data_IF_253480889344
#
_entry.id   IF_253480889344
#
_cell.length_a   1.000
_cell.length_b   1.000
_cell.length_c   1.000
_cell.angle_alpha   90.00
_cell.angle_beta   90.00
_cell.angle_gamma   90.00
#
_symmetry.space_group_name_H-M   'P 1'
#
loop_
_entity.id
_entity.type
_entity.pdbx_description
1 polymer ?
#
# COMPACT_ATOMS: atom_id res chain seq x y z
N UNK A 1 -10.66 -3.57 -3.97
CA UNK A 1 -9.80 -5.07 -3.64
C UNK A 1 -10.80 -5.89 -4.24
N UNK A 2 -10.57 -6.67 -4.90
CA UNK A 2 -10.59 -8.10 -5.50
C UNK A 2 -10.66 -9.13 -4.72
N UNK A 3 -11.89 -9.55 -4.63
CA UNK A 3 -11.69 -10.24 -3.28
C UNK A 3 -10.86 -11.81 -2.96
N UNK A 4 -10.13 -11.86 -4.45
CA UNK A 4 -9.02 -12.79 -4.11
C UNK A 4 -7.76 -12.00 -3.63
N UNK A 5 -7.66 -10.91 -3.93
CA UNK A 5 -6.92 -10.10 -3.18
C UNK A 5 -6.65 -9.69 -1.44
N UNK A 6 -7.92 -9.82 -1.34
CA UNK A 6 -8.39 -9.80 0.13
C UNK A 6 -7.97 -11.22 0.96
N UNK A 7 -8.42 -12.10 0.18
CA UNK A 7 -7.76 -13.36 0.43
C UNK A 7 -6.18 -13.75 0.61
N UNK A 8 -5.58 -13.16 -0.29
CA UNK A 8 -4.09 -12.72 -0.54
C UNK A 8 -3.43 -12.78 0.99
N UNK A 9 -4.08 -11.60 0.66
CA UNK A 9 -2.88 -10.26 1.85
C UNK A 9 -3.88 -11.35 3.34
N UNK A 10 -5.07 -11.82 3.78
CA UNK A 10 -5.18 -12.41 4.96
C UNK A 10 -4.20 -13.72 5.09
N UNK A 11 -4.11 -14.43 3.64
CA UNK A 11 -2.87 -15.53 4.02
C UNK A 11 -1.68 -15.10 4.31
N UNK A 12 -1.13 -14.03 3.45
CA UNK A 12 0.27 -13.63 3.39
C UNK A 12 0.63 -12.97 5.14
N UNK A 13 -0.23 -12.00 5.75
CA UNK A 13 -0.76 -11.93 7.02
C UNK A 13 -0.65 -13.01 8.19
N UNK A 14 -1.34 -13.93 7.88
CA UNK A 14 -1.42 -15.17 8.57
C UNK A 14 -0.66 -16.23 8.44
N UNK A 15 0.33 -16.18 7.91
CA UNK A 15 1.52 -16.67 7.65
C UNK A 15 2.59 -16.08 7.91
N UNK A 16 2.56 -14.76 8.06
CA UNK A 16 3.97 -13.90 9.27
C UNK A 16 3.64 -14.27 10.51
N UNK A 17 2.21 -14.13 10.89
CA UNK A 17 1.93 -13.89 12.25
C UNK A 17 2.27 -15.40 12.66
N UNK A 18 2.50 -16.61 11.98
CA UNK A 18 2.82 -18.13 12.39
C UNK A 18 4.23 -17.59 12.30
N UNK A 19 5.12 -16.97 11.57
CA UNK A 19 6.30 -16.89 11.77
C UNK A 19 7.15 -16.10 12.28
N UNK A 20 6.51 -15.11 13.20
CA UNK A 20 6.49 -14.35 14.23
C UNK A 20 6.34 -14.91 15.46
N UNK A 21 5.31 -15.57 15.56
CA UNK A 21 5.45 -16.58 16.67
C UNK A 21 6.49 -17.88 16.76
N UNK A 22 7.00 -18.15 16.10
CA UNK A 22 8.48 -19.08 15.66
C UNK A 22 9.49 -18.97 16.22
N UNK A 23 9.77 -17.33 16.43
CA UNK A 23 10.19 -16.76 16.91
C UNK A 23 10.65 -16.39 18.35
N UNK A 24 11.64 -16.37 18.67
CA UNK A 24 12.21 -16.06 20.06
C UNK A 24 11.91 -14.22 20.63
N UNK A 25 10.38 -14.15 20.99
CA UNK A 25 10.52 -12.52 21.42
C UNK A 25 11.79 -12.38 22.13
N UNK A 26 12.06 -11.26 21.49
CA UNK A 26 13.28 -10.14 22.21
C UNK A 26 12.87 -9.90 23.29
N UNK A 27 13.53 -9.64 24.47
CA UNK A 27 13.22 -9.05 25.56
C UNK A 27 12.95 -7.33 25.57
N UNK A 28 11.99 -7.12 26.27
CA UNK A 28 11.54 -5.70 26.31
C UNK A 28 12.53 -4.93 26.52
N UNK A 29 13.83 -5.18 27.41
CA UNK A 29 15.33 -4.34 27.98
C UNK A 29 16.17 -4.04 26.47
N UNK A 30 15.59 -5.05 25.67
CA UNK A 30 16.86 -5.38 24.45
C UNK A 30 16.09 -4.27 23.31
N UNK A 31 14.82 -3.72 23.14
CA UNK A 31 14.40 -3.06 22.13
C UNK A 31 14.41 -1.85 22.45
N UNK A 32 14.59 -0.70 21.20
CA UNK A 32 14.65 0.53 20.95
C UNK A 32 13.43 1.30 21.78
N UNK A 33 13.86 2.74 21.90
CA UNK A 33 13.17 3.53 22.61
C UNK A 33 11.25 3.48 21.96
N UNK A 34 10.44 3.62 21.77
CA UNK A 34 9.55 3.34 20.61
C UNK A 34 9.24 4.46 20.07
N UNK A 35 10.21 5.88 20.13
CA UNK A 35 9.80 7.51 19.43
C UNK A 35 11.44 7.41 19.44
N UNK A 36 11.70 7.81 18.46
CA UNK A 36 13.21 8.35 17.16
C UNK A 36 12.66 9.31 16.62
N UNK A 37 13.32 10.66 16.94
CA UNK A 37 13.22 11.74 16.13
C UNK A 37 13.76 11.53 15.04
N UNK A 38 14.87 11.45 14.59
CA UNK A 38 15.15 10.98 13.39
C UNK A 38 14.63 10.42 12.42
N UNK A 39 13.89 9.25 12.51
CA UNK A 39 13.48 8.41 11.81
C UNK A 39 11.18 8.83 12.28
N UNK A 40 11.33 9.80 12.55
CA UNK A 40 9.65 10.01 12.79
C UNK A 40 9.14 10.73 11.27
N UNK A 41 10.50 11.29 10.21
CA UNK A 41 9.56 11.59 9.63
C UNK A 41 9.13 10.28 8.03
N UNK A 42 9.77 9.81 8.33
CA UNK A 42 9.37 8.67 7.50
C UNK A 42 8.48 7.87 8.07
N UNK A 43 8.50 7.94 9.43
CA UNK A 43 7.59 7.06 10.00
C UNK A 43 5.87 7.91 9.52
N UNK A 44 5.92 9.07 9.62
CA UNK A 44 4.78 9.69 9.59
C UNK A 44 4.54 9.64 7.84
N UNK A 45 5.29 9.61 6.61
CA UNK A 45 5.29 9.58 5.66
C UNK A 45 4.53 7.78 5.05
N UNK A 46 5.27 7.13 6.34
CA UNK A 46 4.37 5.21 5.87
C UNK A 46 2.89 5.55 6.25
N UNK A 47 2.73 5.97 7.65
CA UNK A 47 1.54 6.59 8.31
C UNK A 47 0.49 7.17 6.93
N UNK A 48 0.74 8.23 6.42
CA UNK A 48 0.07 8.65 4.96
C UNK A 48 -0.14 7.99 4.08
N UNK A 49 0.82 7.28 3.67
CA UNK A 49 0.69 6.24 2.54
C UNK A 49 -0.29 5.10 2.86
N UNK A 50 -0.35 4.60 4.42
CA UNK A 50 -1.12 3.62 4.67
C UNK A 50 -2.70 4.21 4.67
N UNK A 51 -2.87 5.90 4.43
CA UNK A 51 -4.18 6.10 5.19
C UNK A 51 -4.51 7.27 3.47
N UNK A 52 -3.47 6.73 2.73
CA UNK A 52 -3.85 7.41 1.25
C UNK A 52 -4.88 6.93 0.36
N UNK A 53 -5.99 7.02 1.05
CA UNK A 53 -7.33 6.90 -0.03
C UNK A 53 -8.16 8.17 -0.77
N UNK A 54 -7.70 9.14 -0.65
CA UNK A 54 -7.96 10.44 -1.24
C UNK A 54 -8.25 10.22 -2.74
N UNK A 55 -7.31 9.37 -3.56
CA UNK A 55 -7.58 8.90 -5.02
C UNK A 55 -9.03 8.11 -5.00
N UNK A 56 -9.02 7.42 -4.16
CA UNK A 56 -10.33 6.34 -4.03
C UNK A 56 -11.79 7.16 -3.43
N UNK A 57 -11.51 7.74 -2.91
CA UNK A 57 -13.03 8.40 -2.16
C UNK A 57 -13.94 8.37 -3.02
N UNK A 58 -13.78 9.26 -4.09
CA UNK A 58 -14.74 9.81 -4.93
C UNK A 58 -15.56 8.23 -6.00
N UNK A 59 -14.89 7.43 -6.89
CA UNK A 59 -15.56 5.83 -6.74
C UNK A 59 -15.86 5.30 -5.30
N UNK A 60 -15.25 5.14 -4.18
CA UNK A 60 -15.89 4.69 -3.30
C UNK A 60 -17.70 4.85 -2.92
N UNK A 61 -17.95 6.38 -3.00
CA UNK A 61 -18.93 7.25 -2.54
C UNK A 61 -19.75 7.12 -3.55
N UNK A 62 -19.27 6.85 -5.35
CA UNK A 62 -20.42 6.67 -6.48
C UNK A 62 -20.76 5.32 -5.97
N UNK A 63 -20.01 4.52 -5.55
CA UNK A 63 -20.09 2.79 -5.25
C UNK A 63 -21.29 2.56 -3.85
N UNK A 64 -21.52 3.67 -3.05
CA UNK A 64 -22.78 3.62 -2.10
C UNK A 64 -24.32 4.13 -3.11
N UNK A 65 -25.01 3.17 -2.17
CA UNK A 65 -26.80 3.63 -2.77
C UNK A 65 -26.55 5.05 -2.15
N UNK A 66 -27.49 5.77 -2.72
CA UNK A 66 -28.06 7.39 -3.17
C UNK A 66 -27.96 7.88 -1.46
N UNK A 67 -29.15 7.27 -1.07
CA UNK A 67 -30.06 7.09 0.40
C UNK A 67 -28.74 7.67 1.45
N UNK A 68 -27.74 7.17 1.56
CA UNK A 68 -26.88 7.20 2.45
C UNK A 68 -25.64 7.59 2.05
N UNK A 69 -25.50 8.23 0.91
CA UNK A 69 -23.99 9.27 0.35
C UNK A 69 -23.92 9.90 1.22
N UNK A 70 -24.79 10.76 1.94
CA UNK A 70 -24.36 11.44 3.01
C UNK A 70 -23.80 11.62 4.36
N UNK A 71 -23.89 10.58 4.20
CA UNK A 71 -23.51 9.42 5.95
C UNK A 71 -21.58 9.02 5.35
N UNK A 72 -21.20 9.23 4.09
CA UNK A 72 -20.03 8.19 3.67
C UNK A 72 -18.82 9.35 4.53
N UNK A 73 -18.80 9.97 4.69
CA UNK A 73 -17.78 10.55 6.03
C UNK A 73 -17.51 9.77 7.13
N UNK A 74 -18.95 9.89 7.70
CA UNK A 74 -18.93 8.96 9.16
C UNK A 74 -18.50 7.28 8.97
N UNK A 75 -19.25 7.14 7.55
CA UNK A 75 -19.09 5.74 7.09
C UNK A 75 -17.68 5.14 6.98
N UNK A 76 -16.78 5.90 6.81
CA UNK A 76 -15.41 5.96 6.45
C UNK A 76 -14.78 6.22 7.75
N UNK A 77 -14.83 6.92 8.52
CA UNK A 77 -14.11 7.09 10.11
C UNK A 77 -14.51 5.84 10.65
N UNK A 78 -15.45 5.19 10.72
CA UNK A 78 -16.02 4.08 11.53
C UNK A 78 -14.98 3.35 11.09
N UNK A 79 -14.95 3.03 9.57
CA UNK A 79 -13.91 1.92 8.97
C UNK A 79 -12.81 2.05 9.21
N UNK A 80 -12.00 2.91 9.68
CA UNK A 80 -10.53 3.63 9.86
C UNK A 80 -10.29 2.84 11.06
N UNK A 81 -11.33 2.83 12.13
CA UNK A 81 -10.51 2.78 13.51
C UNK A 81 -10.10 1.18 13.08
N UNK A 82 -10.94 0.17 13.18
CA UNK A 82 -10.41 -1.45 12.89
C UNK A 82 -9.52 -1.69 12.36
N UNK A 83 -9.21 -0.48 11.01
CA UNK A 83 -8.05 -0.84 9.98
C UNK A 83 -6.85 -0.14 10.97
N UNK A 84 -6.83 0.69 11.92
CA UNK A 84 -5.80 0.90 12.52
C UNK A 84 -5.19 0.51 13.40
N UNK A 85 -6.54 -0.19 14.49
CA UNK A 85 -5.90 -1.38 15.30
C UNK A 85 -5.53 -2.31 14.86
N UNK A 86 -5.32 -2.69 13.48
CA UNK A 86 -4.91 -4.20 13.24
C UNK A 86 -3.93 -3.73 12.22
N UNK A 87 -3.66 -2.76 12.10
CA UNK A 87 -1.74 -1.99 11.17
C UNK A 87 -1.13 -1.84 12.77
N UNK A 88 -1.60 -1.38 13.77
CA UNK A 88 -0.86 -0.96 14.97
C UNK A 88 -0.59 -2.44 15.64
N UNK A 89 -1.42 -3.62 15.61
CA UNK A 89 -1.64 -4.65 16.27
C UNK A 89 -0.52 -5.66 15.29
N UNK A 90 -0.82 -5.22 14.31
CA UNK A 90 0.49 -6.29 13.07
C UNK A 90 1.89 -5.48 13.29
N UNK A 91 2.12 -4.51 13.20
CA UNK A 91 3.33 -3.67 13.23
C UNK A 91 4.27 -3.85 14.43
N UNK A 92 3.29 -3.80 15.81
CA UNK A 92 3.56 -4.22 16.82
C UNK A 92 4.52 -5.56 17.46
N UNK A 93 3.47 -6.38 16.87
CA UNK A 93 4.11 -7.52 16.46
C UNK A 93 5.36 -8.36 15.87
N UNK A 94 5.53 -7.45 14.26
CA UNK A 94 6.43 -7.71 14.00
C UNK A 94 7.52 -7.59 14.47
N UNK A 95 7.53 -6.16 15.08
CA UNK A 95 8.74 -5.18 15.54
C UNK A 95 9.06 -6.07 16.95
N UNK A 96 8.06 -6.50 17.81
CA UNK A 96 7.92 -7.92 18.44
C UNK A 96 9.27 -8.73 18.55
N UNK A 97 8.17 -9.53 17.34
CA UNK A 97 9.08 -10.94 17.11
C UNK A 97 10.40 -10.59 16.27
N UNK A 98 10.25 -9.81 15.20
CA UNK A 98 11.69 -9.60 14.13
C UNK A 98 13.42 -8.68 14.49
N UNK A 99 12.60 -7.64 15.75
CA UNK A 99 13.71 -7.20 16.52
C UNK A 99 13.77 -5.83 15.95
N UNK A 100 14.80 -5.31 16.69
CA UNK A 100 15.49 -3.69 15.76
C UNK A 100 17.20 -4.30 15.37
N UNK A 101 17.01 -3.65 14.08
CA UNK A 101 18.18 -3.28 13.30
C UNK A 101 20.03 -2.88 14.00
N UNK A 102 19.53 -2.48 14.86
CA UNK A 102 20.90 -2.00 16.31
C UNK A 102 21.11 -2.76 16.46
N UNK A 103 20.33 -3.93 17.22
CA UNK A 103 21.37 -5.11 17.93
C UNK A 103 20.82 -6.30 17.03
N UNK A 104 20.57 -6.34 16.10
CA UNK A 104 20.89 -7.81 15.45
C UNK A 104 20.69 -7.02 13.54
N UNK A 105 21.46 -6.60 13.15
CA UNK A 105 21.43 -6.41 11.72
C UNK A 105 21.07 -7.17 10.59
N UNK A 106 21.27 -8.65 11.21
CA UNK A 106 20.92 -9.75 10.05
C UNK A 106 19.20 -9.90 10.30
N UNK A 107 18.95 -9.66 11.59
CA UNK A 107 17.41 -10.09 11.77
C UNK A 107 17.07 -9.53 12.12
N UNK A 108 16.18 -7.50 11.46
CA UNK A 108 15.15 -7.02 11.92
C UNK A 108 14.14 -6.61 10.88
N UNK A 109 13.16 -5.67 11.20
CA UNK A 109 12.29 -5.77 10.50
C UNK A 109 12.68 -4.67 9.10
N UNK A 110 11.97 -5.52 8.40
CA UNK A 110 13.16 -5.03 6.98
C UNK A 110 11.22 -3.53 6.24
N UNK A 111 11.30 -3.17 5.29
CA UNK A 111 10.27 -2.11 4.97
C UNK A 111 9.50 -2.99 4.01
N UNK A 112 9.57 -4.17 4.07
CA UNK A 112 8.12 -4.84 3.53
C UNK A 112 8.46 -6.49 4.11
N UNK A 113 7.37 -6.52 5.20
CA UNK A 113 7.58 -7.23 5.79
C UNK A 113 7.59 -8.78 5.33
N UNK A 114 7.84 -8.85 4.43
CA UNK A 114 7.62 -10.29 3.70
C UNK A 114 8.48 -10.74 3.44
N UNK A 115 9.66 -10.13 3.46
CA UNK A 115 11.35 -10.37 3.02
C UNK A 115 12.04 -10.72 4.11
N UNK A 116 11.37 -10.41 5.35
CA UNK A 116 11.22 -11.10 6.77
C UNK A 116 11.22 -12.59 7.00
N UNK A 117 10.65 -13.00 5.45
CA UNK A 117 10.28 -14.81 6.21
C UNK A 117 11.22 -15.29 5.34
N UNK A 118 11.70 -16.50 5.73
CA UNK A 118 12.59 -17.62 5.04
C UNK A 118 12.35 -18.05 3.98
N UNK A 119 13.27 -17.87 3.22
CA UNK A 119 12.91 -18.23 1.96
C UNK A 119 12.92 -20.11 1.59
N UNK A 120 11.64 -19.93 1.27
CA UNK A 120 11.35 -21.21 0.86
C UNK A 120 9.83 -21.22 -0.09
N UNK A 121 9.17 -22.24 -0.41
CA UNK A 121 8.39 -22.75 -0.91
C UNK A 121 7.10 -21.65 -1.34
N UNK A 122 6.82 -22.10 0.74
CA UNK A 122 5.56 -20.71 1.23
C UNK A 122 5.67 -19.41 0.97
N UNK A 123 7.13 -19.00 1.04
CA UNK A 123 7.41 -17.49 1.06
C UNK A 123 7.13 -17.25 -0.62
N UNK A 124 7.34 -17.92 -2.13
CA UNK A 124 7.42 -17.25 -3.01
C UNK A 124 5.86 -17.54 -3.52
N UNK A 125 5.33 -18.48 -2.98
CA UNK A 125 3.52 -18.44 -2.80
C UNK A 125 3.08 -17.23 -2.74
N UNK A 126 3.42 -16.96 -0.88
CA UNK A 126 3.15 -15.36 -0.47
C UNK A 126 3.29 -14.65 -1.71
N UNK A 127 4.80 -14.26 -1.97
CA UNK A 127 5.12 -13.47 -2.93
C UNK A 127 4.14 -13.37 -4.27
N UNK A 128 4.30 -14.55 -4.65
CA UNK A 128 3.28 -14.31 -5.83
C UNK A 128 1.79 -14.14 -5.51
N UNK A 129 1.22 -14.31 -4.66
CA UNK A 129 -0.60 -14.33 -4.40
C UNK A 129 -0.24 -12.39 -4.30
N UNK A 130 0.38 -11.81 -3.10
CA UNK A 130 0.54 -10.37 -3.32
C UNK A 130 0.95 -9.51 -4.56
N UNK A 131 1.98 -10.19 -5.38
CA UNK A 131 2.25 -9.69 -6.79
C UNK A 131 1.16 -9.79 -7.49
N UNK A 132 -0.02 -10.56 -7.21
CA UNK A 132 -1.10 -10.32 -8.27
C UNK A 132 -2.27 -9.52 -7.72
N UNK A 133 -2.30 -9.08 -6.54
CA UNK A 133 -2.93 -8.30 -5.44
C UNK A 133 -2.95 -7.00 -5.85
N UNK A 134 -1.34 -6.89 -6.22
CA UNK A 134 -1.09 -5.44 -6.46
C UNK A 134 -0.96 -5.13 -7.78
N UNK A 135 -0.85 -6.01 -8.66
CA UNK A 135 -0.91 -5.81 -9.70
C UNK A 135 -2.80 -5.24 -10.21
N UNK A 136 -3.74 -6.29 -9.74
CA UNK A 136 -5.09 -6.20 -9.83
C UNK A 136 -5.88 -4.66 -9.18
N UNK A 137 -4.35 -4.19 -8.18
CA UNK A 137 -4.86 -2.94 -7.23
C UNK A 137 -4.71 -1.70 -7.91
N UNK A 138 -3.59 -2.06 -8.96
CA UNK A 138 -2.90 -1.25 -9.51
C UNK A 138 -3.54 -0.89 -11.39
N UNK A 139 -4.57 -2.00 -11.42
CA UNK A 139 -5.51 -2.02 -12.83
C UNK A 139 -6.33 -1.00 -11.97
N UNK A 140 -6.65 -1.04 -10.85
CA UNK A 140 -8.35 -0.11 -10.39
C UNK A 140 -7.59 1.22 -10.38
N UNK A 141 -6.18 1.33 -9.62
CA UNK A 141 -6.20 2.72 -9.33
C UNK A 141 -6.09 3.75 -10.76
N UNK A 142 -5.02 2.59 -11.74
CA UNK A 142 -4.68 3.31 -13.33
C UNK A 142 -6.39 3.77 -13.83
N UNK A 143 -6.92 3.14 -13.63
CA UNK A 143 -8.42 3.71 -14.98
C UNK A 143 -9.17 5.18 -14.11
N UNK A 144 -9.36 5.60 -12.78
CA UNK A 144 -9.80 6.73 -12.54
C UNK A 144 -8.71 7.65 -12.31
N UNK A 145 -7.04 7.48 -12.52
CA UNK A 145 -6.30 8.39 -12.75
C UNK A 145 -5.80 8.81 -14.08
N UNK A 146 -6.41 7.49 -15.26
CA UNK A 146 -6.42 7.83 -16.88
C UNK A 146 -7.70 8.48 -16.96
N UNK A 147 -8.95 8.72 -16.30
CA UNK A 147 -9.76 9.38 -16.45
C UNK A 147 -9.53 10.96 -16.23
N UNK A 148 -8.73 11.22 -14.95
CA UNK A 148 -8.67 12.54 -14.38
C UNK A 148 -7.63 13.17 -15.48
N UNK A 149 -6.38 12.51 -15.61
CA UNK A 149 -5.13 12.80 -16.82
C UNK A 149 -6.13 13.33 -18.53
N UNK A 150 -6.98 12.14 -18.32
CA UNK A 150 -8.05 12.49 -19.83
C UNK A 150 -8.72 13.38 -20.22
N UNK A 151 -9.31 14.00 -18.83
CA UNK A 151 -10.35 15.65 -18.50
C UNK A 151 -9.48 16.57 -18.29
N UNK A 152 -8.05 16.26 -18.05
CA UNK A 152 -7.18 17.76 -17.84
C UNK A 152 -6.64 18.02 -19.04
N UNK A 153 -6.32 16.82 -19.98
CA UNK A 153 -5.24 16.96 -21.34
C UNK A 153 -5.87 17.03 -22.48
N UNK A 154 -7.54 16.41 -22.68
CA UNK A 154 -7.90 16.00 -23.77
C UNK A 154 -9.77 16.84 -24.09
N UNK A 155 -10.09 17.39 -24.70
CA UNK A 155 -11.06 18.06 -25.13
C UNK A 155 -11.77 16.43 -24.91
N UNK A 156 -12.92 16.57 -24.01
CA UNK A 156 -13.98 15.66 -23.80
C UNK A 156 -14.72 16.21 -25.12
N UNK A 157 -15.10 17.01 -25.55
CA UNK A 157 -15.65 17.56 -27.25
C UNK A 157 -15.59 16.67 -27.82
N UNK A 158 -13.87 16.23 -28.40
CA UNK A 158 -13.76 14.99 -29.56
C UNK A 158 -13.64 13.64 -29.36
N UNK A 159 -14.42 13.07 -28.75
CA UNK A 159 -14.40 11.68 -28.04
C UNK A 159 -15.57 10.95 -29.78
N UNK A 160 -14.24 10.18 -30.10
CA UNK A 160 -14.34 9.12 -31.16
C UNK A 160 -13.69 9.73 -32.26
N UNK A 161 -12.84 10.94 -32.18
CA UNK A 161 -11.74 11.16 -32.99
C UNK A 161 -10.74 10.11 -33.36
N UNK A 162 -10.27 9.33 -34.29
CA UNK A 162 -9.39 8.43 -34.60
C UNK A 162 -8.12 9.06 -33.44
N UNK A 163 -7.33 10.16 -34.09
CA UNK A 163 -6.44 11.04 -33.21
C UNK A 163 -6.37 11.09 -31.58
N UNK A 164 -7.69 11.55 -31.30
CA UNK A 164 -7.73 11.33 -29.91
C UNK A 164 -8.00 10.36 -28.90
N UNK A 165 -8.56 9.23 -30.10
CA UNK A 165 -8.01 7.46 -29.41
C UNK A 165 -6.75 6.99 -28.90
N UNK A 166 -5.88 7.55 -30.26
CA UNK A 166 -4.62 7.25 -29.94
C UNK A 166 -3.87 8.43 -28.80
N UNK A 167 -4.08 9.22 -28.57
CA UNK A 167 -3.28 10.03 -27.36
C UNK A 167 -3.79 9.43 -26.31
N UNK A 168 -5.66 8.99 -26.08
CA UNK A 168 -5.77 8.13 -24.75
C UNK A 168 -5.11 6.98 -24.62
N UNK A 169 -4.90 5.97 -25.49
CA UNK A 169 -3.85 5.02 -25.22
C UNK A 169 -2.54 5.37 -25.63
N UNK A 170 -1.98 6.13 -25.42
CA UNK A 170 -0.65 6.67 -25.53
C UNK A 170 -0.44 7.22 -24.25
N UNK A 171 -1.61 8.00 -23.64
CA UNK A 171 -1.21 8.80 -21.92
C UNK A 171 -1.49 7.22 -21.06
N UNK A 172 -2.14 6.17 -21.62
CA UNK A 172 -2.71 4.98 -20.47
C UNK A 172 -1.33 4.69 -20.73
N UNK A 173 -0.39 4.04 -21.95
CA UNK A 173 0.99 3.44 -22.07
C UNK A 173 1.95 4.15 -21.27
N UNK A 174 1.90 5.47 -21.51
CA UNK A 174 3.23 6.42 -20.84
C UNK A 174 2.82 6.22 -18.88
N UNK A 175 2.01 6.29 -18.78
CA UNK A 175 1.22 5.70 -17.58
C UNK A 175 2.13 4.56 -16.82
N UNK A 176 1.95 3.64 -17.39
CA UNK A 176 2.31 2.24 -17.15
C UNK A 176 3.90 2.13 -17.64
N UNK A 177 4.50 2.89 -18.62
CA UNK A 177 5.68 2.96 -18.34
C UNK A 177 6.27 3.98 -17.63
N UNK A 178 5.99 4.80 -16.72
CA UNK A 178 6.23 5.89 -15.89
C UNK A 178 6.50 4.81 -14.09
N UNK A 179 5.71 4.17 -14.27
CA UNK A 179 5.67 3.38 -12.54
C UNK A 179 6.67 2.25 -13.32
N UNK A 180 6.83 1.54 -14.52
CA UNK A 180 7.83 0.36 -14.91
C UNK A 180 9.08 0.93 -14.30
N UNK A 181 9.20 2.53 -15.07
CA UNK A 181 10.59 3.43 -14.56
C UNK A 181 11.35 3.79 -13.28
N UNK A 182 10.19 4.29 -12.33
CA UNK A 182 10.28 4.38 -10.69
C UNK A 182 10.43 2.74 -10.01
N UNK A 183 9.79 2.18 -10.51
CA UNK A 183 9.81 0.42 -9.73
C UNK A 183 11.41 -0.23 -10.36
N UNK A 184 12.24 0.30 -11.24
CA UNK A 184 13.51 0.44 -11.23
C UNK A 184 13.99 0.52 -10.75
N UNK A 185 14.02 1.89 -11.01
CA UNK A 185 14.98 3.57 -10.51
C UNK A 185 14.80 3.11 -9.23
N UNK A 186 14.29 3.01 -8.03
CA UNK A 186 13.70 3.02 -6.69
C UNK A 186 13.87 1.34 -6.04
N UNK A 187 14.75 0.63 -5.32
CA UNK A 187 14.89 -0.27 -5.34
C UNK A 187 14.16 -0.90 -3.29
N UNK A 188 14.19 0.75 -2.55
CA UNK A 188 14.17 0.84 -1.25
C UNK A 188 12.49 0.93 -1.19
N UNK A 189 11.25 0.01 -0.73
CA UNK A 189 10.06 0.54 -0.86
C UNK A 189 9.91 1.31 0.20
N UNK A 190 9.77 0.97 1.48
CA UNK A 190 9.95 2.06 2.87
C UNK A 190 10.19 3.83 2.20
N UNK A 191 11.23 4.23 1.39
CA UNK A 191 11.10 5.34 1.14
C UNK A 191 10.37 6.09 0.04
N UNK A 192 10.09 5.08 -1.01
CA UNK A 192 8.96 5.70 -1.84
C UNK A 192 7.63 5.82 -1.49
N UNK A 193 7.16 5.06 -0.50
CA UNK A 193 5.91 4.98 0.12
C UNK A 193 5.80 5.91 1.53
N UNK A 194 7.01 6.51 1.86
CA UNK A 194 7.19 7.41 2.87
C UNK A 194 6.99 8.95 2.07
N UNK A 195 7.98 9.11 0.89
CA UNK A 195 7.95 9.88 -0.01
C UNK A 195 6.45 10.02 -0.19
N UNK A 196 5.87 9.32 -1.17
CA UNK A 196 4.58 9.10 -1.44
C UNK A 196 3.37 9.61 -0.81
N UNK A 197 3.29 9.14 0.84
CA UNK A 197 1.98 9.82 1.92
C UNK A 197 2.53 11.22 2.39
N UNK A 198 3.98 11.35 2.19
CA UNK A 198 4.09 12.93 3.15
C UNK A 198 3.76 14.14 1.79
N UNK A 199 3.50 13.29 0.36
CA UNK A 199 3.40 14.50 -0.39
C UNK A 199 1.57 14.24 -1.29
N UNK A 200 1.73 13.18 -1.10
CA UNK A 200 0.46 13.07 -1.17
C UNK A 200 -0.95 13.05 -0.43
N UNK A 201 -0.37 13.57 0.87
CA UNK A 201 -1.72 14.20 1.83
C UNK A 201 -1.41 15.47 2.28
N UNK A 202 -1.04 16.15 1.41
CA UNK A 202 -0.72 17.75 1.82
C UNK A 202 -1.85 18.82 0.47
#
# INVERSE_FOLDING_TARGET
TSFFGILALVFALAVQCVDVFKQDFAPLSELEPFVRVDTYGGFLGNAGFLYLISTAILPLEQSMKEEVRPQFGKALAVAMVPVTVLNIAFAALAYWGYGDCLHSPTHCVQGLVVDNLPSGMLTDVVNALLSLDLLFTCIVFLFPMSQLLENEFLDETRFGEWPTELWRNALRTLMVVGIAVVAKGVPIFDMLTGLSGGFGNN
#
